data_IF_307228987504
#
_entry.id   IF_307228987504
#
_cell.length_a   1.000
_cell.length_b   1.000
_cell.length_c   1.000
_cell.angle_alpha   90.00
_cell.angle_beta   90.00
_cell.angle_gamma   90.00
#
_symmetry.space_group_name_H-M   'P 1'
#
loop_
_entity.id
_entity.type
_entity.pdbx_description
1 polymer ?
#
# COMPACT_ATOMS: atom_id res chain seq x y z
N UNK A 1 -46.72 8.15 10.61
CA UNK A 1 -45.94 9.24 9.93
C UNK A 1 -43.94 9.55 10.66
N UNK A 2 -44.20 9.37 11.70
CA UNK A 2 -42.77 9.70 12.76
C UNK A 2 -42.15 8.53 11.92
N UNK A 3 -41.70 7.10 11.92
CA UNK A 3 -41.15 6.04 11.36
C UNK A 3 -40.60 6.66 10.16
N UNK A 4 -41.52 6.89 9.40
CA UNK A 4 -40.90 7.08 7.78
C UNK A 4 -39.60 8.59 7.65
N UNK A 5 -40.25 9.31 8.54
CA UNK A 5 -38.73 10.87 8.85
C UNK A 5 -37.54 10.33 9.46
N UNK A 6 -37.56 9.38 10.47
CA UNK A 6 -36.38 8.73 10.94
C UNK A 6 -35.79 8.25 9.92
N UNK A 7 -36.19 7.14 9.20
CA UNK A 7 -36.02 6.63 7.93
C UNK A 7 -34.96 7.25 6.84
N UNK A 8 -35.79 8.24 6.61
CA UNK A 8 -35.20 9.20 5.79
C UNK A 8 -34.02 10.13 5.90
N UNK A 9 -34.15 10.46 7.40
CA UNK A 9 -32.79 10.85 7.81
C UNK A 9 -31.76 10.42 7.84
N UNK A 10 -31.90 9.06 8.57
CA UNK A 10 -31.02 7.91 8.52
C UNK A 10 -29.96 8.00 7.20
N UNK A 11 -30.29 7.65 6.07
CA UNK A 11 -29.91 7.79 4.68
C UNK A 11 -29.41 8.43 4.41
N UNK A 12 -30.01 9.30 4.24
CA UNK A 12 -29.35 10.86 4.06
C UNK A 12 -28.20 11.19 4.87
N UNK A 13 -27.96 10.72 6.18
CA UNK A 13 -26.79 10.93 6.68
C UNK A 13 -25.64 9.84 6.66
N UNK A 14 -25.85 8.83 6.08
CA UNK A 14 -25.14 7.72 5.75
C UNK A 14 -24.28 8.06 4.42
N UNK A 15 -25.43 8.16 3.79
CA UNK A 15 -24.68 9.09 2.13
C UNK A 15 -23.99 10.07 2.56
N UNK A 16 -24.20 11.19 3.16
CA UNK A 16 -22.93 12.34 3.44
C UNK A 16 -22.24 11.62 3.93
N UNK A 17 -21.67 10.95 5.11
CA UNK A 17 -20.52 10.47 5.83
C UNK A 17 -19.55 9.68 4.43
N UNK A 18 -20.59 8.78 3.90
CA UNK A 18 -19.74 7.58 2.85
C UNK A 18 -19.42 8.98 1.93
N UNK A 19 -19.98 9.88 1.15
CA UNK A 19 -19.06 10.40 0.71
C UNK A 19 -17.96 11.96 1.07
N UNK A 20 -17.81 12.44 2.19
CA UNK A 20 -17.10 12.57 2.80
C UNK A 20 -15.72 11.98 2.82
N UNK A 21 -15.64 10.61 3.77
CA UNK A 21 -14.92 9.59 3.89
C UNK A 21 -14.29 9.24 2.84
N UNK A 22 -15.12 8.87 1.29
CA UNK A 22 -14.50 8.91 0.18
C UNK A 22 -13.90 9.88 -0.40
N UNK A 23 -13.98 11.15 -0.63
CA UNK A 23 -13.82 12.55 -0.41
C UNK A 23 -12.30 12.52 -0.25
N UNK A 24 -12.12 12.73 1.42
CA UNK A 24 -11.11 12.21 2.17
C UNK A 24 -9.92 11.38 1.61
N UNK A 25 -10.48 10.16 1.44
CA UNK A 25 -9.58 8.58 1.11
C UNK A 25 -9.21 9.57 -0.43
N UNK A 26 -10.06 9.59 -1.65
CA UNK A 26 -9.54 9.84 -2.69
C UNK A 26 -8.36 10.81 -2.64
N UNK A 27 -8.29 11.83 -2.01
CA UNK A 27 -7.23 13.08 -1.77
C UNK A 27 -5.95 12.23 -1.13
N UNK A 28 -6.10 11.78 -0.12
CA UNK A 28 -4.92 10.99 0.55
C UNK A 28 -4.16 9.78 -0.42
N UNK A 29 -5.21 8.99 -0.78
CA UNK A 29 -4.55 8.17 -2.06
C UNK A 29 -3.75 8.73 -2.46
N UNK A 30 -4.18 10.03 -3.42
CA UNK A 30 -3.28 10.58 -4.72
C UNK A 30 -2.24 10.85 -3.96
N UNK A 31 -2.04 12.13 -2.71
CA UNK A 31 -1.11 12.34 -1.88
C UNK A 31 -0.16 10.97 -1.62
N UNK A 32 -0.60 10.42 -1.25
CA UNK A 32 0.12 8.89 -1.05
C UNK A 32 0.83 8.62 -2.30
N UNK A 33 0.00 7.94 -3.50
CA UNK A 33 0.82 7.20 -4.19
C UNK A 33 1.60 8.39 -4.80
N UNK A 34 1.42 9.43 -4.68
CA UNK A 34 2.70 10.75 -5.43
C UNK A 34 4.03 10.74 -4.86
N UNK A 35 3.97 10.26 -3.87
CA UNK A 35 5.10 10.41 -2.53
C UNK A 35 5.67 8.82 -2.97
N UNK A 36 4.51 7.90 -2.76
CA UNK A 36 5.32 6.42 -2.49
C UNK A 36 5.87 6.13 -4.29
N UNK A 37 5.35 6.35 -5.33
CA UNK A 37 5.39 6.49 -6.36
C UNK A 37 6.79 7.24 -6.98
N UNK A 38 6.98 8.09 -6.62
CA UNK A 38 7.95 9.26 -6.58
C UNK A 38 9.47 8.80 -6.15
N UNK A 39 9.02 8.09 -4.58
CA UNK A 39 10.01 7.18 -4.43
C UNK A 39 10.81 6.16 -5.24
N UNK A 40 9.69 5.36 -5.68
CA UNK A 40 10.15 4.02 -6.03
C UNK A 40 10.09 4.15 -7.56
N UNK A 41 10.00 4.94 -8.21
CA UNK A 41 10.88 5.96 -9.25
C UNK A 41 11.90 5.80 -9.30
N UNK A 42 12.39 6.74 -8.57
CA UNK A 42 14.02 7.00 -7.98
C UNK A 42 14.21 6.22 -7.05
N UNK A 43 14.34 4.98 -7.05
CA UNK A 43 15.03 3.91 -6.46
C UNK A 43 15.73 2.86 -7.65
N UNK A 44 16.82 3.37 -8.13
CA UNK A 44 16.84 2.28 -9.07
C UNK A 44 17.43 0.77 -9.14
N UNK A 45 16.74 -0.42 -10.03
CA UNK A 45 17.13 -1.73 -9.62
C UNK A 45 18.12 -1.47 -8.65
N UNK A 46 18.52 -2.52 -7.88
CA UNK A 46 19.83 -2.39 -7.08
C UNK A 46 20.25 -3.79 -7.64
N UNK A 47 19.88 -4.83 -8.11
CA UNK A 47 20.55 -6.06 -8.61
C UNK A 47 19.71 -6.56 -10.01
N UNK A 48 20.54 -7.83 -10.87
CA UNK A 48 19.12 -8.48 -11.45
C UNK A 48 19.46 -7.51 -12.99
N UNK A 49 18.69 -8.24 -14.12
CA UNK A 49 19.09 -7.77 -15.51
C UNK A 49 18.46 -6.22 -15.91
N UNK A 50 18.12 -5.77 -15.08
CA UNK A 50 17.68 -4.09 -14.97
C UNK A 50 18.34 -3.37 -14.51
N UNK A 51 19.67 -3.28 -13.88
CA UNK A 51 21.02 -3.11 -13.24
C UNK A 51 21.48 -2.38 -14.07
N UNK A 52 21.24 -1.31 -14.61
CA UNK A 52 22.66 -0.13 -15.14
C UNK A 52 23.97 0.15 -15.13
N UNK A 53 24.10 -0.03 -13.35
CA UNK A 53 25.49 0.82 -12.32
C UNK A 53 26.39 -0.35 -11.30
N UNK A 54 26.29 0.04 -10.59
CA UNK A 54 27.11 -0.35 -9.34
C UNK A 54 26.22 -1.63 -8.95
N UNK A 55 25.77 -2.54 -9.30
CA UNK A 55 24.68 -3.74 -9.30
C UNK A 55 25.34 -4.47 -7.84
N UNK A 56 24.58 -4.70 -7.35
CA UNK A 56 24.77 -5.67 -5.83
C UNK A 56 24.42 -7.35 -6.53
N UNK A 57 25.83 -7.72 -6.83
CA UNK A 57 25.69 -9.44 -6.73
C UNK A 57 25.93 -10.30 -5.64
N UNK A 58 25.42 -11.30 -5.84
CA UNK A 58 25.55 -12.48 -4.24
C UNK A 58 27.26 -12.27 -4.32
N UNK A 59 27.30 -11.97 -3.01
CA UNK A 59 26.75 -12.31 -1.26
C UNK A 59 26.27 -10.87 -0.75
N UNK A 60 25.67 -10.32 -1.77
CA UNK A 60 25.55 -9.14 -1.53
C UNK A 60 26.48 -8.36 -0.60
N UNK A 61 27.86 -8.24 -0.32
CA UNK A 61 28.89 -7.55 0.85
C UNK A 61 28.37 -6.20 1.32
N UNK A 62 28.27 -5.75 -0.11
CA UNK A 62 27.88 -3.98 0.10
C UNK A 62 26.83 -3.49 0.12
N UNK A 63 25.26 -3.99 0.73
CA UNK A 63 24.57 -3.86 0.27
C UNK A 63 24.28 -2.88 1.81
N UNK A 64 24.79 -2.86 2.75
CA UNK A 64 24.75 -2.42 4.14
C UNK A 64 24.38 -0.78 4.29
N UNK A 65 24.99 0.13 3.13
CA UNK A 65 24.85 1.48 3.12
C UNK A 65 23.64 1.68 2.47
N UNK A 66 22.84 0.88 1.79
CA UNK A 66 21.19 0.74 1.56
C UNK A 66 20.84 1.04 2.85
N UNK A 67 20.57 0.30 4.01
CA UNK A 67 19.56 0.03 5.06
C UNK A 67 19.54 1.06 6.18
N UNK A 68 18.83 1.76 6.93
CA UNK A 68 17.56 1.04 6.71
C UNK A 68 16.60 1.90 5.72
N UNK A 69 17.61 2.43 5.09
CA UNK A 69 16.64 4.04 4.26
C UNK A 69 15.99 3.45 2.83
N UNK A 70 16.25 2.47 2.47
CA UNK A 70 15.61 1.35 1.28
C UNK A 70 14.06 1.09 1.41
N UNK A 71 13.88 0.85 2.89
CA UNK A 71 12.95 0.01 3.37
C UNK A 71 11.50 1.39 3.80
N UNK A 72 12.04 2.32 4.18
CA UNK A 72 11.50 3.42 4.77
C UNK A 72 10.09 3.85 3.55
N UNK A 73 10.45 3.98 2.54
CA UNK A 73 9.16 3.89 1.52
C UNK A 73 7.99 2.77 1.71
N UNK A 74 8.68 1.36 2.33
CA UNK A 74 7.15 0.79 2.18
C UNK A 74 6.59 0.82 3.05
N UNK A 75 6.58 1.58 4.74
CA UNK A 75 5.09 1.85 5.73
C UNK A 75 4.36 3.28 4.90
N UNK A 76 4.77 4.03 3.74
CA UNK A 76 3.78 4.77 3.31
C UNK A 76 2.87 4.03 2.01
N UNK A 77 3.97 2.89 1.79
CA UNK A 77 3.27 2.22 0.41
C UNK A 77 2.14 1.35 1.52
N UNK A 78 2.23 0.48 2.66
CA UNK A 78 1.12 -0.15 3.49
C UNK A 78 0.31 1.03 3.64
N UNK A 79 0.36 2.15 4.02
CA UNK A 79 -0.74 2.91 4.45
C UNK A 79 -1.41 3.19 2.89
N UNK A 80 -0.91 3.35 2.48
CA UNK A 80 -1.47 3.77 0.88
C UNK A 80 -2.43 2.65 0.51
N UNK A 81 -2.04 1.15 0.16
CA UNK A 81 -2.84 -0.32 0.21
C UNK A 81 -4.26 0.16 1.15
N UNK A 82 -3.94 0.46 2.45
CA UNK A 82 -5.22 0.11 3.26
C UNK A 82 -6.20 1.80 2.71
N UNK A 83 -5.84 2.67 2.40
CA UNK A 83 -6.42 3.94 2.18
C UNK A 83 -7.09 3.79 0.59
N UNK A 84 -6.39 2.95 0.28
CA UNK A 84 -6.83 2.50 -1.68
C UNK A 84 -8.43 1.55 -1.01
N UNK A 85 -8.27 0.43 -0.24
CA UNK A 85 -9.27 -0.67 0.20
C UNK A 85 -10.71 0.88 0.58
N UNK A 86 -10.23 1.38 1.44
CA UNK A 86 -11.54 2.35 1.59
C UNK A 86 -11.75 3.26 1.08
N UNK A 87 -11.09 3.96 0.19
CA UNK A 87 -11.56 4.41 -1.25
C UNK A 87 -12.38 3.69 -2.07
N UNK A 88 -12.03 1.89 -2.34
CA UNK A 88 -12.75 1.24 -3.00
C UNK A 88 -14.16 0.63 -2.75
N UNK A 89 -13.94 0.79 -1.23
CA UNK A 89 -15.19 0.13 -0.17
C UNK A 89 -16.17 1.93 -0.54
N UNK A 90 -16.19 2.96 -0.42
CA UNK A 90 -16.35 4.07 -0.56
C UNK A 90 -17.22 3.76 -2.68
N UNK A 91 -16.27 4.01 -2.86
CA UNK A 91 -16.65 3.63 -4.43
C UNK A 91 -17.93 2.55 -4.80
N UNK A 92 -17.61 1.50 -3.98
CA UNK A 92 -18.33 0.31 -3.88
C UNK A 92 -19.88 0.49 -3.53
N UNK A 93 -19.75 1.17 -2.66
CA UNK A 93 -21.13 2.03 -1.60
C UNK A 93 -21.66 2.67 -2.98
N UNK A 94 -21.36 3.82 -3.61
CA UNK A 94 -21.59 4.66 -4.45
C UNK A 94 -22.11 4.02 -5.57
N UNK A 95 -21.89 2.61 -5.56
CA UNK A 95 -22.31 2.28 -7.38
C UNK A 95 -23.77 2.00 -7.36
N UNK A 96 -24.10 2.46 -8.89
CA UNK A 96 -25.47 2.01 -9.26
C UNK A 96 -25.90 0.47 -8.99
N UNK A 97 -27.40 0.23 -8.70
CA UNK A 97 -27.87 -1.35 -8.66
C UNK A 97 -27.39 -1.97 -9.89
N UNK A 98 -27.92 -1.84 -10.72
CA UNK A 98 -27.06 -2.59 -12.17
C UNK A 98 -25.28 -2.72 -12.69
N UNK A 99 -24.66 -1.91 -11.72
CA UNK A 99 -23.02 -1.80 -11.47
C UNK A 99 -23.16 -2.36 -10.45
N UNK A 100 -23.60 -2.99 -9.55
CA UNK A 100 -23.26 -3.55 -8.41
C UNK A 100 -22.34 -4.69 -8.06
N UNK A 101 -22.78 -5.40 -9.67
CA UNK A 101 -21.75 -6.87 -9.47
C UNK A 101 -20.27 -6.52 -9.89
N UNK A 102 -20.03 -5.76 -11.31
CA UNK A 102 -19.13 -5.17 -11.44
C UNK A 102 -17.65 -4.43 -10.39
N UNK A 103 -18.80 -3.66 -10.03
CA UNK A 103 -18.37 -2.87 -8.33
C UNK A 103 -17.46 -4.00 -7.30
N UNK A 104 -17.98 -5.09 -7.11
CA UNK A 104 -17.96 -5.80 -5.99
C UNK A 104 -16.82 -6.70 -6.34
N UNK A 105 -16.72 -7.38 -7.95
CA UNK A 105 -15.84 -7.27 -8.62
C UNK A 105 -14.62 -7.14 -8.05
N UNK A 106 -14.61 -5.96 -8.39
CA UNK A 106 -13.88 -4.91 -8.20
C UNK A 106 -12.64 -4.54 -7.02
N UNK A 107 -13.82 -4.49 -6.07
CA UNK A 107 -13.77 -4.76 -4.80
C UNK A 107 -13.17 -6.13 -3.95
N UNK A 108 -12.91 -7.05 -4.81
CA UNK A 108 -12.77 -8.66 -4.60
C UNK A 108 -11.04 -8.10 -4.59
N UNK A 109 -11.16 -7.91 -6.36
CA UNK A 109 -9.37 -7.73 -6.52
C UNK A 109 -9.00 -6.64 -5.88
N UNK A 110 -9.13 -5.90 -5.29
CA UNK A 110 -8.75 -4.59 -4.49
C UNK A 110 -8.48 -5.75 -2.92
N UNK A 111 -9.11 -6.18 -2.88
CA UNK A 111 -8.57 -6.77 -0.99
C UNK A 111 -7.65 -7.61 -1.27
N UNK A 112 -7.99 -8.46 -2.61
CA UNK A 112 -6.95 -9.76 -3.08
C UNK A 112 -5.48 -8.95 -3.35
N UNK A 113 -5.78 -7.45 -3.95
CA UNK A 113 -4.19 -6.90 -4.25
C UNK A 113 -3.76 -6.58 -2.68
N UNK A 114 -4.54 -5.48 -2.01
CA UNK A 114 -4.10 -5.10 -1.11
C UNK A 114 -3.54 -6.50 0.27
N UNK A 115 -3.78 -7.84 -0.14
CA UNK A 115 -3.28 -8.31 1.08
C UNK A 115 -1.90 -8.75 0.52
N UNK A 116 -1.95 -9.29 -0.84
CA UNK A 116 -0.73 -9.58 -1.22
C UNK A 116 0.42 -8.51 -0.83
N UNK A 117 -0.12 -7.22 -1.14
CA UNK A 117 1.08 -5.89 -0.94
C UNK A 117 1.05 -5.83 0.87
N UNK A 118 0.62 -5.98 1.39
CA UNK A 118 0.69 -5.68 3.02
C UNK A 118 1.49 -6.79 2.93
N UNK A 119 1.14 -8.57 2.83
CA UNK A 119 1.81 -9.10 3.37
C UNK A 119 3.40 -9.03 2.83
N UNK A 120 3.98 -8.87 1.26
CA UNK A 120 5.12 -8.36 0.55
C UNK A 120 6.19 -7.55 1.64
N UNK A 121 5.35 -6.70 1.73
CA UNK A 121 5.88 -5.38 2.42
C UNK A 121 6.41 -5.68 4.11
N UNK A 122 5.51 -6.15 4.40
CA UNK A 122 5.31 -6.74 5.85
C UNK A 122 6.30 -7.82 6.21
N UNK A 123 6.74 -8.62 5.26
CA UNK A 123 7.66 -9.68 5.32
C UNK A 123 9.19 -8.86 5.08
N UNK A 124 8.93 -8.35 3.94
CA UNK A 124 9.88 -7.85 3.66
C UNK A 124 10.90 -6.49 4.92
N UNK A 125 10.29 -5.97 5.54
CA UNK A 125 10.35 -4.92 6.60
C UNK A 125 10.95 -6.08 8.04
N UNK A 126 9.97 -6.74 7.77
CA UNK A 126 9.48 -7.93 9.31
C UNK A 126 11.48 -9.00 9.14
N UNK A 127 11.82 -9.63 7.97
CA UNK A 127 12.08 -10.40 7.86
C UNK A 127 13.55 -10.63 6.79
N UNK A 128 13.25 -9.36 6.25
CA UNK A 128 14.53 -9.56 5.29
C UNK A 128 15.29 -8.56 5.76
N UNK A 129 14.82 -7.61 6.16
CA UNK A 129 15.97 -6.47 6.97
C UNK A 129 16.52 -6.75 7.92
N UNK A 130 15.70 -7.29 9.13
CA UNK A 130 16.48 -8.11 9.81
C UNK A 130 17.53 -8.79 9.46
N UNK A 131 17.46 -10.07 8.44
CA UNK A 131 18.36 -11.42 8.32
C UNK A 131 19.33 -10.83 7.35
N UNK A 132 19.96 -9.56 6.55
CA UNK A 132 20.95 -9.01 5.99
C UNK A 132 21.61 -8.31 7.02
N UNK A 133 21.10 -7.65 7.68
CA UNK A 133 21.71 -6.90 8.75
C UNK A 133 22.44 -8.04 9.45
N UNK A 134 21.88 -9.10 10.31
CA UNK A 134 22.59 -10.20 10.70
C UNK A 134 23.78 -10.50 10.08
N UNK A 135 23.60 -11.08 8.75
CA UNK A 135 24.73 -11.67 7.86
C UNK A 135 25.94 -10.96 7.57
N UNK A 136 25.28 -9.53 7.53
CA UNK A 136 26.51 -8.25 7.34
C UNK A 136 27.60 -7.90 8.66
N UNK A 137 26.64 -8.40 9.88
CA UNK A 137 27.23 -8.14 10.78
C UNK A 137 27.92 -9.71 10.54
N UNK A 138 28.34 -10.57 11.13
CA UNK A 138 28.55 -12.08 10.66
C UNK A 138 29.76 -11.50 9.68
N UNK A 139 29.55 -11.38 8.44
CA UNK A 139 30.78 -11.36 7.47
C UNK A 139 31.70 -10.00 7.84
N UNK A 140 30.77 -8.84 8.39
CA UNK A 140 32.03 -7.98 8.95
C UNK A 140 33.08 -8.11 10.31
N UNK A 141 32.37 -9.00 11.06
CA UNK A 141 32.78 -9.49 12.04
C UNK A 141 34.11 -10.94 11.94
N UNK A 142 34.17 -11.37 10.80
CA UNK A 142 35.09 -12.52 10.43
C UNK A 142 35.23 -13.80 11.56
N UNK A 143 34.62 -13.95 12.08
CA UNK A 143 34.49 -14.99 12.73
C UNK A 143 33.84 -16.36 12.33
#
# INVERSE_FOLDING_TARGET
>A
MKSRNSSHKVVNAVKRNTNLLGFYAAISTTVFTMVTFGIAILTPPLSGPFCTGSCFEYPFSNIVSRFPRDYLWMYPAILLTLIYIVLIVCIHHYAAREKKLFSQIGLSFALISATILVTDYFIQISVIQPSLLTVLFKQNLRI
#
